data_IF_655864476316
#
_entry.id   IF_655864476316
#
_cell.length_a   1.000
_cell.length_b   1.000
_cell.length_c   1.000
_cell.angle_alpha   90.00
_cell.angle_beta   90.00
_cell.angle_gamma   90.00
#
_symmetry.space_group_name_H-M   'P 1'
#
loop_
_entity.id
_entity.type
_entity.pdbx_description
1 polymer ?
#
# COMPACT_ATOMS: atom_id res chain seq x y z
N UNK A 1 54.99 18.00 75.14
CA UNK A 1 54.85 19.45 74.98
C UNK A 1 54.52 19.08 73.01
N UNK A 2 53.29 19.17 72.96
CA UNK A 2 52.58 19.86 71.69
C UNK A 2 53.18 19.76 70.32
N UNK A 3 52.38 19.67 69.21
CA UNK A 3 50.62 19.95 69.18
C UNK A 3 49.87 18.79 68.10
N UNK A 4 48.42 18.69 67.99
CA UNK A 4 47.61 18.94 66.97
C UNK A 4 47.56 19.01 65.74
N UNK A 5 48.01 19.31 64.65
CA UNK A 5 46.66 19.66 63.37
C UNK A 5 45.97 19.02 62.83
N UNK A 6 44.50 19.06 62.82
CA UNK A 6 43.78 18.10 61.64
C UNK A 6 43.56 18.83 60.63
N UNK A 7 43.98 17.42 59.49
CA UNK A 7 43.34 17.95 58.03
C UNK A 7 42.66 17.05 57.54
N UNK A 8 41.29 17.90 57.55
CA UNK A 8 39.82 17.10 56.89
C UNK A 8 39.92 17.33 55.28
N UNK A 9 40.02 15.99 54.86
CA UNK A 9 40.26 15.77 53.61
C UNK A 9 38.50 15.77 53.39
N UNK A 10 37.74 16.83 52.28
CA UNK A 10 36.98 16.64 51.18
C UNK A 10 37.19 15.41 50.32
N UNK A 11 35.76 14.38 50.70
CA UNK A 11 36.22 13.12 49.56
C UNK A 11 34.86 14.38 48.31
N UNK A 12 35.12 15.00 47.33
CA UNK A 12 33.94 15.04 46.69
C UNK A 12 33.77 13.66 45.70
N UNK A 13 32.68 12.85 45.82
CA UNK A 13 31.80 11.83 45.52
C UNK A 13 31.34 12.46 43.83
N UNK A 14 31.83 11.90 43.04
CA UNK A 14 31.29 12.36 41.60
C UNK A 14 30.33 11.63 41.31
N UNK A 15 29.04 11.57 41.53
CA UNK A 15 27.90 10.70 41.15
C UNK A 15 28.01 11.19 39.49
N UNK A 16 28.58 10.22 38.73
CA UNK A 16 28.58 10.13 37.28
C UNK A 16 26.86 8.96 36.99
N UNK A 17 26.10 10.01 36.79
CA UNK A 17 24.45 9.27 36.13
C UNK A 17 24.78 8.85 35.30
N UNK A 18 24.75 7.20 34.90
CA UNK A 18 24.91 6.39 33.95
C UNK A 18 23.34 6.34 32.99
N UNK A 19 23.17 7.21 32.37
CA UNK A 19 21.38 7.25 31.34
C UNK A 19 21.98 6.17 30.94
N UNK A 20 20.81 5.06 30.73
CA UNK A 20 21.07 3.90 29.97
C UNK A 20 20.78 4.65 28.39
N UNK A 21 21.66 3.94 27.61
CA UNK A 21 21.51 4.37 26.31
C UNK A 21 20.33 4.20 25.61
N UNK A 22 19.75 3.16 25.12
CA UNK A 22 18.27 2.77 25.16
C UNK A 22 17.29 4.04 25.56
N UNK A 23 16.96 3.89 26.46
CA UNK A 23 15.83 5.68 26.88
C UNK A 23 16.23 6.33 25.93
N UNK A 24 17.17 7.10 25.48
CA UNK A 24 17.87 7.90 24.41
C UNK A 24 17.22 7.32 22.97
N UNK A 25 18.02 6.50 22.50
CA UNK A 25 16.92 5.94 21.31
C UNK A 25 15.52 5.82 21.13
N UNK A 26 15.12 5.35 22.71
CA UNK A 26 13.46 5.25 22.26
C UNK A 26 12.56 6.69 22.32
N UNK A 27 13.29 7.74 23.17
CA UNK A 27 12.78 8.91 23.29
C UNK A 27 13.01 10.02 21.54
N UNK A 28 14.64 9.54 21.53
CA UNK A 28 14.67 9.96 19.52
C UNK A 28 13.59 9.30 18.86
N UNK A 29 13.16 8.41 18.38
CA UNK A 29 12.25 7.71 17.75
C UNK A 29 11.36 8.07 18.17
N UNK A 30 10.69 8.28 19.44
CA UNK A 30 9.35 8.72 19.37
C UNK A 30 8.79 9.94 19.55
N UNK A 31 10.05 11.06 19.49
CA UNK A 31 9.93 12.29 19.10
C UNK A 31 10.06 12.76 17.44
N UNK A 32 10.59 11.59 16.77
CA UNK A 32 10.92 11.69 15.55
C UNK A 32 9.04 11.20 14.36
N UNK A 33 8.63 10.45 15.39
CA UNK A 33 7.17 9.92 15.06
C UNK A 33 6.22 11.41 15.86
N UNK A 34 6.54 11.72 16.61
CA UNK A 34 5.48 13.04 16.49
C UNK A 34 5.97 14.41 15.56
N UNK A 35 7.02 14.74 15.17
CA UNK A 35 7.14 15.75 14.77
C UNK A 35 6.39 16.02 13.35
N UNK A 36 6.01 15.36 12.61
CA UNK A 36 5.08 15.31 11.93
C UNK A 36 3.73 14.27 11.78
N UNK A 37 2.30 15.14 12.16
CA UNK A 37 1.08 14.38 11.86
C UNK A 37 0.65 13.83 11.03
N UNK A 38 0.88 14.37 10.10
CA UNK A 38 0.40 14.12 8.79
C UNK A 38 1.67 13.56 7.33
N UNK A 39 1.01 13.11 6.30
CA UNK A 39 1.55 12.16 5.47
C UNK A 39 2.40 13.75 4.57
N UNK A 40 3.79 13.33 4.39
CA UNK A 40 3.97 14.42 3.54
C UNK A 40 3.85 14.50 1.69
N UNK A 41 3.33 15.70 1.47
CA UNK A 41 2.90 16.06 0.17
C UNK A 41 4.13 16.25 -0.64
N UNK A 42 4.60 15.66 -1.66
CA UNK A 42 5.83 15.56 -2.60
C UNK A 42 4.81 16.07 -4.42
N UNK A 43 5.24 17.46 -4.85
CA UNK A 43 4.42 18.12 -5.82
C UNK A 43 5.37 17.62 -7.22
N UNK A 44 4.69 16.74 -8.17
CA UNK A 44 5.48 16.11 -9.06
C UNK A 44 4.31 16.93 -10.42
N UNK A 45 5.43 17.08 -11.59
CA UNK A 45 5.07 18.14 -12.40
C UNK A 45 5.79 17.08 -13.73
N UNK A 46 5.27 17.60 -15.19
CA UNK A 46 6.24 17.31 -16.51
C UNK A 46 5.70 15.82 -16.99
N UNK A 47 6.53 15.49 -17.99
CA UNK A 47 6.95 14.21 -18.37
C UNK A 47 7.35 13.05 -17.13
N UNK A 48 7.47 12.10 -17.56
CA UNK A 48 7.61 10.93 -16.87
C UNK A 48 9.02 10.95 -15.65
N UNK A 49 10.19 11.16 -16.45
CA UNK A 49 11.18 11.43 -16.57
C UNK A 49 11.84 12.66 -15.42
N UNK A 50 11.01 13.92 -16.06
CA UNK A 50 11.10 14.94 -14.47
C UNK A 50 10.40 14.89 -13.27
N UNK A 51 9.08 13.71 -13.58
CA UNK A 51 8.17 13.09 -12.12
C UNK A 51 9.04 12.43 -11.33
N UNK A 52 10.06 11.74 -12.09
CA UNK A 52 10.91 10.85 -11.84
C UNK A 52 12.44 11.58 -10.77
N UNK A 53 12.63 12.57 -11.48
CA UNK A 53 14.24 13.60 -10.99
C UNK A 53 13.12 14.00 -9.81
N UNK A 54 12.26 14.85 -9.49
CA UNK A 54 11.89 15.49 -8.86
C UNK A 54 11.12 14.73 -7.44
N UNK A 55 10.36 13.40 -7.53
CA UNK A 55 11.04 12.01 -6.52
C UNK A 55 11.53 12.06 -5.95
N UNK A 56 13.18 11.58 -6.96
CA UNK A 56 14.02 11.25 -6.23
C UNK A 56 14.86 12.24 -5.47
N UNK A 57 14.58 13.53 -5.89
CA UNK A 57 15.29 14.94 -5.36
C UNK A 57 14.38 14.69 -3.77
N UNK A 58 13.15 14.86 -4.10
CA UNK A 58 12.62 15.18 -2.88
C UNK A 58 12.96 14.12 -1.71
N UNK A 59 12.98 12.94 -1.81
CA UNK A 59 12.78 11.81 -1.27
C UNK A 59 14.29 11.25 -0.89
N UNK A 60 15.16 11.65 -1.82
CA UNK A 60 16.41 11.39 -1.51
C UNK A 60 17.14 9.84 -0.45
N UNK A 61 17.07 10.89 0.79
CA UNK A 61 17.65 9.69 2.34
C UNK A 61 16.05 9.04 2.32
N UNK A 62 15.18 9.32 2.15
CA UNK A 62 14.35 8.15 2.70
C UNK A 62 14.35 6.78 1.58
N UNK A 63 14.46 7.36 0.56
CA UNK A 63 14.19 5.96 -0.86
C UNK A 63 15.81 5.18 0.06
N UNK A 64 16.80 6.17 -0.04
CA UNK A 64 18.14 5.30 0.53
C UNK A 64 17.90 4.49 1.30
N UNK A 65 17.06 4.72 2.49
CA UNK A 65 16.83 4.21 3.63
C UNK A 65 15.98 2.93 3.45
N UNK A 66 14.98 3.22 2.87
CA UNK A 66 13.59 2.29 2.77
C UNK A 66 14.44 1.35 1.50
N UNK A 67 15.26 1.32 1.20
CA UNK A 67 15.91 0.86 0.10
C UNK A 67 16.85 -0.61 0.82
N UNK A 68 18.07 -0.13 1.95
CA UNK A 68 18.60 -0.66 2.57
C UNK A 68 17.40 -1.70 3.39
N UNK A 69 16.54 -1.45 3.98
CA UNK A 69 15.62 -2.35 5.28
C UNK A 69 15.07 -3.04 3.76
N UNK A 70 14.37 -2.90 2.42
CA UNK A 70 14.28 -3.68 1.46
C UNK A 70 14.77 -4.60 1.67
N UNK A 71 16.69 -4.88 1.02
CA UNK A 71 17.49 -5.46 0.92
C UNK A 71 17.35 -6.66 2.26
N UNK A 72 17.82 -5.87 3.72
CA UNK A 72 17.56 -6.39 4.64
C UNK A 72 16.65 -7.65 4.98
N UNK A 73 15.45 -7.09 4.48
CA UNK A 73 14.29 -7.98 4.97
C UNK A 73 13.83 -8.80 3.54
N UNK A 74 14.82 -8.76 2.40
CA UNK A 74 15.29 -9.85 1.77
C UNK A 74 15.96 -10.91 2.15
N UNK A 75 17.18 -10.39 2.79
CA UNK A 75 18.32 -11.41 3.15
C UNK A 75 17.46 -12.43 4.40
N UNK A 76 16.71 -11.02 5.09
CA UNK A 76 16.04 -12.68 6.11
C UNK A 76 15.43 -13.39 5.70
N UNK A 77 14.20 -13.18 4.94
CA UNK A 77 13.32 -14.22 4.46
C UNK A 77 13.51 -14.67 3.32
N UNK A 78 14.85 -14.79 2.73
CA UNK A 78 15.45 -15.68 1.67
C UNK A 78 16.77 -16.75 2.26
N UNK A 79 17.56 -16.16 3.24
CA UNK A 79 18.69 -16.73 4.00
C UNK A 79 19.52 -16.64 2.28
N UNK A 80 19.82 -15.42 1.63
CA UNK A 80 20.51 -15.91 0.71
C UNK A 80 20.77 -14.31 0.46
N UNK A 81 21.94 -14.20 -1.09
CA UNK A 81 22.37 -13.12 -0.77
C UNK A 81 21.76 -12.51 -1.73
N UNK A 82 21.23 -11.14 -1.35
CA UNK A 82 20.15 -10.41 -1.46
C UNK A 82 20.29 -9.65 -3.29
N UNK A 83 21.45 -9.40 -3.56
CA UNK A 83 21.96 -8.87 -5.07
C UNK A 83 21.64 -9.67 -6.02
N UNK A 84 21.40 -11.34 -5.80
CA UNK A 84 21.92 -12.20 -6.41
C UNK A 84 20.58 -12.49 -6.56
N UNK A 85 19.59 -12.52 -5.21
CA UNK A 85 18.15 -12.81 -5.43
C UNK A 85 17.07 -11.75 -6.50
N UNK A 86 17.83 -10.46 -6.07
CA UNK A 86 17.38 -9.39 -7.27
C UNK A 86 17.42 -9.53 -8.78
N UNK A 87 18.63 -10.16 -8.96
CA UNK A 87 19.62 -10.05 -10.14
C UNK A 87 18.80 -11.55 -10.73
N UNK A 88 18.24 -12.56 -10.12
CA UNK A 88 17.40 -13.85 -10.72
C UNK A 88 15.76 -13.12 -10.96
N UNK A 89 15.45 -12.64 -10.14
CA UNK A 89 14.30 -12.11 -10.18
C UNK A 89 13.82 -10.91 -11.75
N UNK A 90 14.99 -10.11 -11.97
CA UNK A 90 15.56 -9.22 -12.55
C UNK A 90 15.34 -9.97 -14.30
N UNK A 91 16.03 -10.87 -14.43
CA UNK A 91 16.58 -12.08 -15.42
C UNK A 91 15.01 -13.22 -15.52
N UNK A 92 14.16 -13.28 -14.84
CA UNK A 92 13.35 -14.29 -14.80
C UNK A 92 12.14 -14.18 -15.08
N UNK A 93 12.05 -12.46 -15.23
CA UNK A 93 10.59 -11.56 -15.57
C UNK A 93 11.37 -10.68 -16.58
N UNK A 94 10.05 -10.35 -17.38
CA UNK A 94 10.02 -9.68 -18.56
C UNK A 94 9.01 -8.42 -18.72
N UNK A 95 8.87 -7.48 -18.01
CA UNK A 95 7.87 -6.49 -17.37
C UNK A 95 7.69 -5.28 -18.33
N UNK A 96 9.32 -5.11 -18.96
CA UNK A 96 9.86 -3.69 -19.40
C UNK A 96 8.69 -3.58 -20.76
N UNK A 97 8.44 -4.31 -21.66
CA UNK A 97 7.56 -4.34 -22.92
C UNK A 97 6.57 -4.08 -22.55
N UNK A 98 5.45 -4.62 -21.72
CA UNK A 98 4.19 -4.45 -20.89
C UNK A 98 4.48 -2.75 -20.86
N UNK A 99 4.96 -2.49 -19.79
CA UNK A 99 4.93 -0.89 -18.92
C UNK A 99 5.56 0.38 -20.07
N UNK A 100 6.84 0.09 -21.08
CA UNK A 100 6.62 0.83 -22.84
C UNK A 100 5.88 0.60 -23.22
N UNK A 101 4.69 -0.51 -23.13
CA UNK A 101 3.29 -0.37 -24.38
C UNK A 101 2.30 0.50 -23.48
N UNK A 102 2.40 0.33 -22.59
CA UNK A 102 1.02 0.52 -22.21
C UNK A 102 0.79 2.32 -20.86
N UNK A 103 2.30 2.25 -20.02
CA UNK A 103 2.55 3.18 -19.30
C UNK A 103 3.59 3.87 -19.77
N UNK A 104 4.44 4.04 -20.67
CA UNK A 104 5.58 4.44 -21.30
C UNK A 104 6.13 5.54 -20.37
N UNK A 105 5.61 6.35 -20.14
CA UNK A 105 5.59 7.63 -18.67
C UNK A 105 6.22 6.78 -17.66
N UNK A 106 5.86 6.12 -17.15
CA UNK A 106 6.37 5.15 -15.65
C UNK A 106 7.67 4.90 -16.05
N UNK A 107 8.09 3.96 -17.21
CA UNK A 107 9.10 3.37 -17.61
C UNK A 107 10.42 4.89 -17.30
N UNK A 108 9.84 5.78 -18.17
CA UNK A 108 10.76 7.20 -17.61
C UNK A 108 11.02 7.85 -16.21
N UNK A 109 9.98 7.58 -15.53
CA UNK A 109 9.45 8.12 -14.35
C UNK A 109 10.70 7.27 -14.00
N UNK A 110 10.84 5.88 -13.64
CA UNK A 110 11.88 5.05 -12.78
C UNK A 110 13.27 5.18 -13.41
N UNK A 111 13.77 6.22 -14.61
CA UNK A 111 14.93 6.20 -15.30
C UNK A 111 15.27 7.31 -13.92
N UNK A 112 14.28 8.29 -14.32
CA UNK A 112 14.33 9.62 -13.24
C UNK A 112 14.43 9.56 -11.83
N UNK A 113 14.16 8.85 -11.25
CA UNK A 113 14.26 8.66 -9.54
C UNK A 113 15.16 7.69 -9.82
N UNK A 114 15.95 6.74 -10.07
CA UNK A 114 17.20 6.19 -10.18
C UNK A 114 18.57 7.23 -10.85
N UNK A 115 18.44 8.07 -11.52
CA UNK A 115 19.37 9.32 -11.69
C UNK A 115 19.91 10.13 -10.66
N UNK A 116 18.45 11.06 -9.72
CA UNK A 116 18.14 11.72 -8.63
C UNK A 116 18.63 10.85 -7.28
N UNK A 117 18.50 9.49 -7.04
CA UNK A 117 18.58 9.15 -5.73
C UNK A 117 20.70 8.80 -5.90
N UNK A 118 20.76 8.10 -7.28
CA UNK A 118 22.07 7.48 -7.27
C UNK A 118 21.68 5.56 -7.08
N UNK A 119 20.63 5.92 -7.40
CA UNK A 119 20.12 3.54 -6.60
C UNK A 119 20.36 3.07 -8.04
N UNK A 120 20.60 1.59 -8.40
CA UNK A 120 20.57 1.78 -9.74
C UNK A 120 19.75 1.05 -10.46
N UNK A 121 19.75 1.45 -12.21
CA UNK A 121 17.99 1.21 -12.34
C UNK A 121 17.53 0.03 -12.20
N UNK A 122 18.06 -0.87 -11.72
CA UNK A 122 17.35 -2.70 -11.42
C UNK A 122 16.92 -2.45 -10.31
N UNK A 123 17.51 -1.84 -9.03
CA UNK A 123 17.09 -1.82 -7.76
C UNK A 123 15.74 -1.13 -7.61
N UNK A 124 15.63 0.12 -7.99
CA UNK A 124 14.60 1.11 -8.57
C UNK A 124 13.49 0.36 -9.09
N UNK A 125 13.46 -0.62 -10.23
CA UNK A 125 12.77 -1.03 -10.95
C UNK A 125 12.41 -2.15 -10.26
N UNK A 126 13.36 -2.83 -9.35
CA UNK A 126 12.77 -4.14 -8.93
C UNK A 126 11.60 -3.41 -7.36
N UNK A 127 12.07 -2.17 -7.14
CA UNK A 127 11.40 -2.30 -5.90
C UNK A 127 10.13 -1.49 -6.34
N UNK A 128 9.40 -1.35 -7.91
CA UNK A 128 8.09 -1.31 -8.13
C UNK A 128 7.34 -2.44 -7.91
N UNK A 129 8.14 -3.71 -8.04
CA UNK A 129 7.34 -5.18 -8.14
C UNK A 129 7.55 -5.69 -6.94
N UNK A 130 7.37 -4.85 -5.96
CA UNK A 130 6.98 -5.32 -4.73
C UNK A 130 6.06 -6.63 -4.36
N UNK A 131 4.80 -6.74 -5.00
CA UNK A 131 4.31 -8.20 -5.01
C UNK A 131 4.65 -9.00 -6.01
N UNK A 132 4.90 -8.69 -7.32
CA UNK A 132 5.39 -9.66 -8.14
C UNK A 132 6.67 -9.98 -8.01
N UNK A 133 7.35 -8.99 -6.73
CA UNK A 133 8.72 -10.14 -6.26
C UNK A 133 8.37 -11.39 -5.13
N UNK A 134 7.42 -10.87 -4.53
CA UNK A 134 6.75 -11.71 -3.56
C UNK A 134 6.22 -12.86 -4.04
N UNK A 135 5.44 -12.90 -5.17
CA UNK A 135 4.79 -13.52 -6.39
C UNK A 135 6.22 -14.71 -6.81
N UNK A 136 7.31 -14.29 -6.76
CA UNK A 136 8.19 -14.78 -7.81
C UNK A 136 9.40 -15.86 -6.54
N UNK A 137 9.42 -15.10 -5.34
CA UNK A 137 9.88 -16.23 -4.09
C UNK A 137 8.67 -16.70 -3.41
N UNK A 138 7.76 -17.05 -3.62
CA UNK A 138 6.45 -17.66 -3.51
C UNK A 138 6.96 -19.15 -3.88
N UNK A 139 7.57 -19.14 -5.16
CA UNK A 139 7.84 -20.14 -5.99
C UNK A 139 8.98 -20.76 -5.35
N UNK A 140 9.55 -20.19 -4.80
CA UNK A 140 10.75 -21.06 -4.11
C UNK A 140 10.72 -21.39 -2.58
N UNK A 141 9.38 -20.53 -1.37
CA UNK A 141 9.28 -20.89 -0.44
C UNK A 141 7.85 -20.37 0.54
N UNK A 142 7.26 -20.84 0.72
CA UNK A 142 5.80 -20.74 1.05
C UNK A 142 5.28 -19.27 1.38
N UNK A 143 3.93 -18.96 0.81
CA UNK A 143 3.33 -17.81 0.36
C UNK A 143 3.49 -17.10 1.98
N UNK A 144 3.45 -15.82 1.63
CA UNK A 144 3.34 -14.66 2.67
C UNK A 144 2.06 -14.70 2.93
N UNK A 145 1.97 -13.68 3.55
CA UNK A 145 0.57 -13.02 4.48
C UNK A 145 0.20 -11.74 4.15
N UNK A 146 -0.63 -11.76 2.87
CA UNK A 146 -1.09 -10.15 2.94
C UNK A 146 -2.20 -9.92 3.29
N UNK A 147 -2.61 -8.65 3.82
CA UNK A 147 -3.57 -8.30 4.73
C UNK A 147 -4.20 -7.13 4.78
N UNK A 148 -4.42 -6.47 3.11
CA UNK A 148 -5.26 -5.66 2.92
C UNK A 148 -7.11 -5.57 3.11
N UNK A 149 -7.67 -4.74 3.16
CA UNK A 149 -9.03 -4.53 3.58
C UNK A 149 -9.24 -3.45 2.80
N UNK A 150 -10.32 -3.66 1.76
CA UNK A 150 -11.12 -2.30 0.99
C UNK A 150 -12.56 -3.27 0.88
N UNK A 151 -13.06 -1.31 0.64
CA UNK A 151 -14.73 -1.28 0.24
C UNK A 151 -15.07 0.07 -0.62
N UNK A 152 -16.36 -0.07 -1.49
CA UNK A 152 -16.93 1.03 -2.32
C UNK A 152 -18.53 0.91 -2.51
N UNK A 153 -18.59 2.01 -2.09
CA UNK A 153 -20.41 2.30 -1.96
C UNK A 153 -20.34 3.47 -2.88
N UNK A 154 -21.35 2.89 -4.38
CA UNK A 154 -21.70 3.81 -5.06
C UNK A 154 -22.40 5.01 -4.64
N UNK A 155 -22.81 6.19 -5.48
CA UNK A 155 -23.54 7.57 -5.30
C UNK A 155 -24.90 6.86 -5.03
N UNK A 156 -25.59 8.37 -3.84
CA UNK A 156 -27.46 7.96 -3.69
C UNK A 156 -27.94 9.40 -3.61
N UNK A 157 -28.81 10.00 -3.46
CA UNK A 157 -29.24 11.32 -3.39
C UNK A 157 -28.47 11.71 -1.99
N UNK A 158 -27.90 11.11 -0.55
CA UNK A 158 -27.44 11.42 0.35
C UNK A 158 -26.07 11.39 0.59
N UNK A 159 -25.19 10.87 -0.11
CA UNK A 159 -23.71 10.51 -0.44
C UNK A 159 -23.34 10.47 -1.37
N UNK A 160 -22.18 10.72 -1.81
CA UNK A 160 -21.31 10.49 -2.88
C UNK A 160 -20.97 8.98 -3.02
N UNK A 161 -20.44 8.64 -3.80
CA UNK A 161 -19.50 7.62 -4.22
C UNK A 161 -18.07 7.51 -3.32
N UNK A 162 -17.94 6.70 -2.66
CA UNK A 162 -16.88 6.43 -1.65
C UNK A 162 -15.81 5.36 -2.05
N UNK A 163 -14.75 5.47 -2.44
CA UNK A 163 -13.94 4.23 -2.37
C UNK A 163 -12.75 3.84 -0.63
N UNK A 164 -12.68 2.90 0.17
CA UNK A 164 -11.74 2.77 1.24
C UNK A 164 -11.07 1.73 1.29
N UNK A 165 -9.83 1.95 1.73
CA UNK A 165 -8.99 1.05 2.38
C UNK A 165 -7.90 1.03 3.45
N UNK A 166 -8.05 0.41 4.08
CA UNK A 166 -6.44 0.21 4.56
C UNK A 166 -5.30 -0.72 3.63
N UNK A 167 -4.44 -0.43 4.01
CA UNK A 167 -3.32 -0.81 3.05
C UNK A 167 -2.69 -0.74 3.72
N UNK A 168 -2.50 -2.15 3.69
CA UNK A 168 -1.29 -2.97 5.40
C UNK A 168 -0.07 -3.50 4.42
N UNK A 169 1.35 -3.02 5.00
CA UNK A 169 2.22 -3.73 4.29
C UNK A 169 3.32 -3.75 5.50
N UNK A 170 4.29 -4.60 5.00
CA UNK A 170 5.42 -4.92 5.24
C UNK A 170 6.37 -4.03 6.56
N UNK A 171 6.64 -4.19 7.94
CA UNK A 171 7.24 -3.11 8.97
C UNK A 171 8.19 -2.25 8.39
N UNK A 172 9.04 -2.72 7.56
CA UNK A 172 10.06 -1.95 7.09
C UNK A 172 9.63 -0.94 6.16
N UNK A 173 8.46 -0.83 6.24
CA UNK A 173 8.15 0.49 5.22
C UNK A 173 7.48 1.62 5.80
N UNK A 174 7.34 1.46 7.67
CA UNK A 174 6.89 2.06 8.56
C UNK A 174 7.85 3.55 8.48
N UNK A 175 7.28 4.65 8.29
CA UNK A 175 7.41 5.92 8.27
C UNK A 175 8.36 6.93 7.01
N UNK A 176 7.91 5.69 6.29
CA UNK A 176 8.02 6.36 4.08
C UNK A 176 6.98 6.77 3.81
N UNK A 177 6.06 6.62 4.35
CA UNK A 177 4.41 7.18 3.93
C UNK A 177 4.91 8.34 3.03
N UNK A 178 4.24 8.63 2.10
CA UNK A 178 4.37 9.94 0.93
C UNK A 178 2.85 9.83 -0.11
N UNK A 179 2.19 11.66 0.25
CA UNK A 179 1.57 11.45 -0.77
C UNK A 179 2.21 12.31 -2.20
N UNK A 180 1.52 11.94 -3.51
CA UNK A 180 2.19 12.52 -4.38
C UNK A 180 1.14 13.15 -5.03
N UNK A 181 1.14 14.56 -5.02
CA UNK A 181 0.50 15.67 -5.63
C UNK A 181 0.84 15.70 -7.60
N UNK A 182 0.69 14.83 -8.59
CA UNK A 182 0.97 14.72 -9.64
C UNK A 182 -0.21 15.97 -10.70
N UNK A 183 0.71 17.22 -10.88
CA UNK A 183 0.01 17.78 -11.76
C UNK A 183 -0.62 17.25 -12.99
N UNK A 184 -1.75 17.73 -13.79
CA UNK A 184 -2.14 17.34 -15.20
C UNK A 184 -0.87 17.63 -16.09
N UNK A 185 -0.69 16.87 -16.99
CA UNK A 185 0.42 16.56 -17.90
C UNK A 185 -0.39 15.86 -19.20
N UNK A 186 -0.29 16.59 -20.48
CA UNK A 186 -0.80 15.97 -21.68
C UNK A 186 -2.14 15.27 -22.07
N UNK A 187 -2.98 15.92 -21.21
CA UNK A 187 -4.01 15.56 -20.84
C UNK A 187 -4.37 14.53 -20.04
N UNK A 188 -3.44 14.38 -19.77
CA UNK A 188 -3.40 13.27 -18.06
C UNK A 188 -4.61 14.26 -16.77
N UNK A 189 -5.58 13.54 -16.54
CA UNK A 189 -5.68 14.47 -15.04
C UNK A 189 -4.79 14.53 -14.29
N UNK A 190 -5.27 15.41 -13.39
CA UNK A 190 -4.38 15.95 -11.48
C UNK A 190 -4.44 14.70 -11.01
N UNK A 191 -3.41 13.88 -10.07
CA UNK A 191 -3.71 12.55 -9.41
C UNK A 191 -3.25 12.93 -8.01
N UNK A 192 -3.70 12.16 -6.82
CA UNK A 192 -3.12 12.13 -5.97
C UNK A 192 -3.08 10.61 -5.56
N UNK A 193 -1.85 10.18 -4.99
CA UNK A 193 -1.53 8.76 -4.70
C UNK A 193 -0.70 8.71 -4.09
N UNK A 194 -1.49 7.72 -2.72
CA UNK A 194 -0.81 7.01 -1.58
C UNK A 194 0.17 5.84 -2.40
N UNK A 195 1.52 6.83 -1.52
CA UNK A 195 3.01 6.11 -2.04
C UNK A 195 3.98 5.61 -0.54
N UNK A 196 4.94 4.78 -0.63
CA UNK A 196 6.11 4.85 -0.01
C UNK A 196 7.22 5.09 -0.70
N UNK A 197 8.13 5.99 0.14
CA UNK A 197 8.88 7.16 -0.97
C UNK A 197 10.30 5.62 -1.68
N UNK A 198 9.96 5.93 -2.97
CA UNK A 198 10.89 5.23 -4.08
C UNK A 198 9.75 4.28 -4.92
N UNK A 199 8.31 3.87 -4.23
CA UNK A 199 6.97 3.45 -4.84
C UNK A 199 6.53 4.59 -5.65
N UNK A 200 6.13 4.30 -6.87
CA UNK A 200 5.55 4.83 -8.38
C UNK A 200 4.14 5.09 -7.70
N UNK A 201 3.18 3.92 -6.79
CA UNK A 201 1.86 4.28 -6.23
C UNK A 201 1.73 2.92 -6.05
N UNK A 202 0.42 3.35 -4.90
CA UNK A 202 -0.34 2.28 -3.91
C UNK A 202 -1.57 2.53 -4.01
N UNK A 203 -2.21 3.40 -3.85
CA UNK A 203 -3.68 3.38 -4.31
C UNK A 203 -3.76 5.42 -4.38
N UNK A 204 -5.07 5.95 -5.05
CA UNK A 204 -5.11 7.05 -5.70
C UNK A 204 -6.78 7.25 -6.15
N UNK A 205 -6.64 9.15 -6.14
CA UNK A 205 -7.22 9.32 -7.05
C UNK A 205 -6.89 10.64 -8.23
N UNK A 206 -7.92 10.22 -8.83
CA UNK A 206 -7.59 11.28 -10.06
C UNK A 206 -8.82 12.67 -10.12
N UNK A 207 -8.62 14.02 -10.79
CA UNK A 207 -9.33 15.17 -10.39
C UNK A 207 -10.48 14.78 -11.51
N UNK A 208 -10.85 13.59 -12.72
CA UNK A 208 -11.95 13.52 -12.70
C UNK A 208 -13.12 12.46 -12.56
N UNK A 209 -12.04 12.22 -11.14
CA UNK A 209 -13.20 11.50 -10.43
C UNK A 209 -12.82 9.89 -10.15
N UNK A 210 -12.15 9.06 -10.68
CA UNK A 210 -11.53 7.81 -10.77
C UNK A 210 -10.68 7.70 -9.66
N UNK A 211 -11.04 7.14 -8.87
CA UNK A 211 -10.11 6.01 -8.08
C UNK A 211 -10.00 4.51 -8.25
N UNK A 212 -9.16 4.20 -7.41
CA UNK A 212 -8.59 2.89 -7.30
C UNK A 212 -7.97 2.82 -5.96
N UNK A 213 -8.46 1.15 -5.19
CA UNK A 213 -7.56 0.40 -4.39
C UNK A 213 -7.15 -0.88 -4.72
N UNK A 214 -6.26 -1.27 -3.93
CA UNK A 214 -5.80 -2.86 -4.47
C UNK A 214 -5.69 -3.66 -2.89
N UNK A 215 -6.08 -4.74 -3.79
CA UNK A 215 -5.68 -5.80 -2.52
C UNK A 215 -5.13 -7.37 -3.03
N UNK A 216 -3.99 -7.57 -3.14
CA UNK A 216 -3.27 -8.56 -3.46
C UNK A 216 -3.66 -9.86 -3.07
N UNK A 217 -3.67 -10.93 -4.78
CA UNK A 217 -4.63 -11.64 -4.40
C UNK A 217 -3.24 -13.00 -5.01
N UNK A 218 -2.49 -13.24 -3.76
CA UNK A 218 -1.51 -14.20 -4.74
C UNK A 218 -1.48 -15.60 -5.10
N UNK A 219 -2.77 -16.01 -4.72
CA UNK A 219 -3.36 -17.53 -4.49
C UNK A 219 -3.82 -17.00 -6.53
N UNK A 220 -3.96 -16.21 -7.11
CA UNK A 220 -4.33 -16.41 -8.40
C UNK A 220 -3.51 -16.34 -9.37
N UNK A 221 -3.31 -17.26 -10.55
CA UNK A 221 -2.14 -17.21 -11.54
C UNK A 221 -1.39 -16.08 -11.86
N UNK A 222 -0.33 -15.33 -11.74
CA UNK A 222 0.70 -14.55 -12.36
C UNK A 222 0.99 -14.87 -13.85
N UNK A 223 1.89 -13.86 -14.08
CA UNK A 223 2.60 -14.12 -15.72
C UNK A 223 4.07 -12.85 -15.16
N UNK A 224 5.00 -13.64 -16.01
CA UNK A 224 6.08 -12.88 -15.89
C UNK A 224 6.66 -11.33 -17.02
N UNK A 225 5.54 -11.08 -17.84
CA UNK A 225 5.65 -10.55 -19.05
C UNK A 225 4.19 -9.76 -18.94
N UNK A 226 3.58 -9.21 -17.94
CA UNK A 226 2.14 -8.73 -17.54
C UNK A 226 2.72 -7.62 -17.07
N UNK A 227 1.73 -6.16 -16.87
CA UNK A 227 1.70 -5.27 -16.65
C UNK A 227 1.38 -5.09 -14.88
N UNK A 228 2.52 -4.81 -13.82
CA UNK A 228 3.09 -4.94 -13.02
C UNK A 228 1.91 -3.76 -12.05
N UNK A 229 1.60 -4.06 -10.95
CA UNK A 229 0.71 -3.46 -10.03
C UNK A 229 0.27 -1.81 -9.83
N UNK A 230 1.86 -1.46 -9.68
CA UNK A 230 1.99 0.22 -9.74
C UNK A 230 1.64 0.67 -10.76
N UNK A 231 2.13 0.27 -11.51
CA UNK A 231 1.71 0.72 -13.15
C UNK A 231 -0.02 0.30 -13.88
N UNK A 232 -0.69 -0.60 -13.19
CA UNK A 232 -1.77 -0.69 -13.25
C UNK A 232 -2.59 0.23 -12.79
N UNK A 233 -2.28 0.52 -11.64
CA UNK A 233 -2.94 1.80 -10.57
C UNK A 233 -2.46 3.21 -11.39
N UNK A 234 -1.38 3.42 -11.83
CA UNK A 234 -1.01 4.75 -12.79
C UNK A 234 -1.78 4.43 -13.81
N UNK A 235 -1.94 3.22 -14.36
CA UNK A 235 -2.39 3.78 -16.03
C UNK A 235 -3.79 3.84 -15.77
N UNK A 236 -4.81 3.22 -14.66
CA UNK A 236 -6.31 3.68 -14.40
C UNK A 236 -6.30 5.00 -13.90
N UNK A 237 -5.36 5.71 -12.97
CA UNK A 237 -5.38 6.80 -12.61
C UNK A 237 -5.25 8.16 -13.79
N UNK A 238 -4.31 7.66 -15.08
CA UNK A 238 -4.32 8.59 -16.36
C UNK A 238 -5.66 8.51 -17.21
N UNK A 239 -6.59 7.69 -17.04
CA UNK A 239 -8.15 8.03 -17.45
C UNK A 239 -8.76 9.27 -17.48
N UNK A 240 -9.03 10.02 -18.09
CA UNK A 240 -10.25 10.74 -18.12
C UNK A 240 -11.26 10.68 -18.08
N UNK A 241 -12.14 9.22 -18.05
CA UNK A 241 -13.20 7.92 -18.29
C UNK A 241 -13.40 7.23 -17.41
N UNK A 242 -14.18 6.41 -16.87
CA UNK A 242 -14.60 5.37 -15.99
C UNK A 242 -14.87 4.23 -16.86
N UNK A 243 -15.12 4.58 -18.67
CA UNK A 243 -15.41 3.99 -19.57
C UNK A 243 -13.51 3.58 -19.58
N UNK A 244 -13.45 4.56 -19.89
CA UNK A 244 -11.40 4.04 -20.13
C UNK A 244 -10.50 3.36 -19.17
N UNK A 245 -11.27 3.86 -17.87
CA UNK A 245 -10.50 3.35 -16.90
C UNK A 245 -10.87 1.76 -17.28
N UNK A 246 -12.02 1.22 -16.70
CA UNK A 246 -13.07 -0.51 -17.26
C UNK A 246 -11.91 -1.04 -17.83
N UNK A 247 -12.30 -0.68 -19.09
CA UNK A 247 -11.65 -0.74 -20.31
C UNK A 247 -10.25 -1.18 -20.49
N UNK A 248 -9.23 -0.21 -19.66
CA UNK A 248 -8.35 -0.50 -19.60
C UNK A 248 -7.59 -2.00 -18.58
N UNK A 249 -8.43 -1.95 -17.68
CA UNK A 249 -7.94 -3.13 -16.37
C UNK A 249 -8.59 -4.42 -17.39
N UNK A 250 -9.61 -4.63 -18.17
CA UNK A 250 -10.00 -5.58 -18.82
C UNK A 250 -9.27 -6.39 -19.86
N UNK A 251 -7.95 -5.08 -20.65
CA UNK A 251 -7.78 -5.51 -21.66
C UNK A 251 -5.99 -5.66 -21.41
N UNK A 252 -5.19 -5.09 -20.63
CA UNK A 252 -4.04 -5.38 -20.10
C UNK A 252 -3.92 -6.91 -19.52
N UNK A 253 -2.78 -7.55 -20.09
CA UNK A 253 -2.18 -8.72 -18.99
C UNK A 253 -1.72 -8.32 -17.94
N UNK A 254 -2.17 -8.95 -16.26
CA UNK A 254 -1.91 -8.75 -15.34
C UNK A 254 -0.50 -9.21 -15.42
N UNK A 255 0.69 -8.75 -14.52
CA UNK A 255 1.81 -9.55 -13.96
C UNK A 255 1.49 -10.30 -12.57
N UNK A 256 0.65 -10.22 -11.38
CA UNK A 256 0.38 -10.66 -10.17
C UNK A 256 -1.00 -10.70 -10.11
N UNK A 257 -1.58 -12.00 -9.29
CA UNK A 257 -2.93 -11.98 -9.22
C UNK A 257 -3.10 -10.51 -7.79
N UNK A 258 -4.44 -9.89 -8.51
CA UNK A 258 -4.75 -8.36 -7.63
C UNK A 258 -6.65 -8.39 -7.79
N UNK A 259 -7.00 -7.78 -6.60
CA UNK A 259 -8.22 -7.48 -6.69
C UNK A 259 -7.99 -5.59 -7.08
N UNK A 260 -8.73 -5.65 -7.89
CA UNK A 260 -9.02 -3.67 -8.04
C UNK A 260 -10.55 -3.15 -7.73
N UNK A 261 -10.40 -2.50 -6.65
CA UNK A 261 -11.42 -1.75 -6.27
C UNK A 261 -11.78 -0.23 -6.97
N UNK A 262 -12.37 -0.25 -8.25
CA UNK A 262 -12.09 1.09 -9.34
C UNK A 262 -13.99 1.67 -8.89
N UNK A 263 -13.05 3.07 -8.82
CA UNK A 263 -14.73 3.96 -7.94
C UNK A 263 -14.92 4.72 -9.55
N UNK A 264 -15.61 5.16 -10.30
CA UNK A 264 -15.99 6.41 -11.13
C UNK A 264 -17.24 7.31 -10.61
N UNK A 265 -17.37 8.48 -10.67
CA UNK A 265 -18.39 9.23 -10.61
C UNK A 265 -19.21 8.89 -9.44
N UNK A 266 -19.97 7.94 -9.90
CA UNK A 266 -21.01 7.92 -8.87
C UNK A 266 -21.11 6.31 -8.85
N UNK A 267 -20.04 5.62 -9.73
CA UNK A 267 -20.27 3.62 -9.48
C UNK A 267 -18.91 3.43 -8.62
N UNK A 268 -19.18 2.19 -8.41
CA UNK A 268 -18.35 1.33 -7.87
C UNK A 268 -18.00 -0.15 -8.39
N UNK A 269 -16.34 -0.42 -8.66
CA UNK A 269 -16.33 -2.31 -9.55
C UNK A 269 -15.41 -2.41 -8.52
N UNK A 270 -15.57 -3.70 -8.46
CA UNK A 270 -14.67 -4.76 -7.82
C UNK A 270 -14.55 -5.73 -8.90
N UNK A 271 -12.87 -6.34 -8.88
CA UNK A 271 -12.34 -6.53 -10.18
C UNK A 271 -11.66 -7.75 -9.60
N UNK A 272 -11.56 -8.63 -9.96
CA UNK A 272 -10.25 -10.01 -9.53
C UNK A 272 -9.77 -10.45 -10.10
N UNK A 273 -8.40 -10.03 -10.61
CA UNK A 273 -7.54 -9.96 -12.04
C UNK A 273 -6.28 -10.89 -11.64
N UNK A 274 -6.08 -12.28 -12.66
CA UNK A 274 -5.04 -12.92 -12.86
C UNK A 274 -4.52 -12.47 -14.26
N UNK A 275 -3.28 -13.34 -14.76
CA UNK A 275 -2.86 -13.24 -15.41
C UNK A 275 -3.29 -13.64 -16.99
N UNK A 276 -4.37 -14.42 -16.86
CA UNK A 276 -5.22 -15.15 -17.51
C UNK A 276 -6.71 -14.30 -18.27
N UNK A 277 -7.29 -13.73 -17.06
CA UNK A 277 -8.87 -13.28 -17.16
C UNK A 277 -8.70 -12.24 -15.73
N UNK A 278 -10.04 -11.35 -16.24
CA UNK A 278 -10.57 -10.25 -15.01
C UNK A 278 -11.80 -10.57 -15.06
N UNK A 279 -12.24 -11.10 -13.75
CA UNK A 279 -13.33 -10.81 -13.19
C UNK A 279 -14.57 -10.26 -12.69
N UNK A 280 -15.40 -9.69 -12.39
CA UNK A 280 -16.03 -9.00 -12.26
C UNK A 280 -16.48 -9.94 -10.84
N UNK A 281 -16.14 -8.94 -9.21
CA UNK A 281 -17.04 -9.44 -8.34
C UNK A 281 -18.45 -8.86 -8.04
N UNK A 282 -19.05 -9.48 -7.39
CA UNK A 282 -20.20 -9.04 -6.14
C UNK A 282 -20.30 -9.51 -5.01
N UNK A 283 -20.59 -9.10 -4.20
CA UNK A 283 -20.40 -9.41 -2.82
C UNK A 283 -21.79 -9.79 -2.14
N UNK A 284 -22.73 -9.33 -2.77
CA UNK A 284 -24.26 -9.33 -2.85
C UNK A 284 -24.80 -8.91 -4.64
N UNK A 285 -24.83 -9.87 -5.16
CA UNK A 285 -26.03 -9.44 -6.62
C UNK A 285 -26.86 -8.62 -6.59
N UNK A 286 -28.44 -8.89 -5.08
CA UNK A 286 -28.74 -8.25 -4.96
C UNK A 286 -28.61 -6.24 -4.80
N UNK A 287 -27.14 -6.34 -4.61
CA UNK A 287 -26.81 -4.92 -4.38
C UNK A 287 -25.19 -4.67 -4.69
N UNK A 288 -25.45 -4.30 -5.86
CA UNK A 288 -24.21 -3.85 -6.78
C UNK A 288 -23.79 -2.64 -6.61
N UNK A 289 -24.37 -1.98 -5.20
CA UNK A 289 -24.15 -0.56 -5.15
C UNK A 289 -22.65 -0.75 -3.75
N UNK A 290 -22.82 -1.95 -3.31
CA UNK A 290 -21.91 -2.19 -1.82
C UNK A 290 -21.18 -3.22 -2.87
N UNK A 291 -19.53 -2.75 -2.52
CA UNK A 291 -18.78 -3.85 -2.69
C UNK A 291 -17.24 -4.21 -1.63
N UNK A 292 -16.88 -4.93 -1.32
CA UNK A 292 -16.06 -5.00 -0.45
C UNK A 292 -15.33 -6.37 -0.82
N UNK A 293 -13.74 -6.05 -0.50
CA UNK A 293 -13.05 -7.51 -0.55
C UNK A 293 -11.46 -7.27 0.52
N UNK A 294 -11.30 -8.37 0.33
CA UNK A 294 -9.86 -8.57 1.54
C UNK A 294 -8.58 -9.44 0.52
N UNK A 295 -7.81 -10.30 0.80
CA UNK A 295 -6.62 -10.68 0.37
C UNK A 295 -7.17 -12.27 0.10
N UNK A 296 -8.38 -13.03 -0.48
CA UNK A 296 -8.67 -14.27 -1.15
C UNK A 296 -9.34 -14.31 -2.02
N UNK A 297 -9.18 -14.58 -3.11
CA UNK A 297 -10.19 -14.61 -4.39
C UNK A 297 -11.62 -15.06 -4.08
N UNK A 298 -12.54 -14.64 -4.43
CA UNK A 298 -14.02 -15.23 -4.42
C UNK A 298 -14.47 -15.55 -5.58
N UNK A 299 -14.47 -15.22 -6.63
CA UNK A 299 -15.07 -15.36 -8.33
C UNK A 299 -14.29 -15.79 -9.32
N UNK A 300 -12.59 -15.43 -9.07
CA UNK A 300 -11.99 -15.68 -9.91
C UNK A 300 -11.25 -17.15 -9.85
N UNK A 301 -11.49 -18.09 -10.73
CA UNK A 301 -11.14 -19.71 -10.61
C UNK A 301 -9.55 -20.03 -11.32
N UNK A 302 -9.09 -18.81 -11.83
CA UNK A 302 -7.82 -19.01 -12.66
C UNK A 302 -6.82 -19.46 -10.99
N UNK A 303 -6.87 -20.20 -10.51
CA UNK A 303 -6.49 -20.67 -9.31
C UNK A 303 -4.82 -21.62 -9.10
N UNK A 304 -3.85 -20.87 -8.57
CA UNK A 304 -2.38 -21.48 -8.32
C UNK A 304 -3.19 -22.64 -7.73
N UNK A 305 -2.30 -24.24 -8.12
CA UNK A 305 -2.49 -25.52 -7.45
C UNK A 305 -2.57 -25.94 -5.94
N UNK A 306 -1.53 -24.81 -5.42
CA UNK A 306 -0.82 -24.90 -4.14
C UNK A 306 -2.10 -24.44 -3.25
N UNK A 307 -2.88 -23.51 -3.78
CA UNK A 307 -4.09 -22.73 -3.05
C UNK A 307 -5.86 -23.82 -3.43
N UNK A 308 -5.67 -24.42 -4.15
CA UNK A 308 -6.60 -25.63 -4.61
C UNK A 308 -6.50 -26.86 -3.03
N UNK A 309 -5.05 -27.00 -3.31
CA UNK A 309 -4.70 -28.18 -2.01
C UNK A 309 -5.48 -27.47 -0.93
N UNK A 310 -4.93 -26.47 -0.59
CA UNK A 310 -5.19 -25.52 1.03
C UNK A 310 -6.70 -25.66 1.28
N UNK A 311 -7.63 -24.97 -0.44
CA UNK A 311 -9.19 -25.11 0.04
C UNK A 311 -9.64 -26.76 0.26
N UNK A 312 -8.97 -27.94 -0.24
CA UNK A 312 -9.15 -29.09 0.35
C UNK A 312 -9.51 -29.42 1.73
N UNK A 313 -8.16 -29.07 2.07
CA UNK A 313 -7.78 -29.00 3.36
C UNK A 313 -8.94 -28.20 4.84
N UNK A 314 -8.71 -26.49 3.89
CA UNK A 314 -10.25 -25.85 5.34
C UNK A 314 -11.36 -26.66 5.00
N UNK A 315 -11.79 -27.41 3.73
CA UNK A 315 -12.99 -27.89 4.03
C UNK A 315 -13.30 -29.12 4.66
N UNK A 316 -12.17 -30.12 4.59
CA UNK A 316 -11.55 -31.05 5.52
C UNK A 316 -11.65 -30.99 7.14
N UNK A 317 -12.04 -29.87 7.16
CA UNK A 317 -11.42 -29.64 8.63
C UNK A 317 -9.75 -29.72 9.03
N UNK A 318 -9.29 -30.22 8.41
CA UNK A 318 -7.81 -30.41 8.33
C UNK A 318 -7.11 -28.69 8.97
N UNK A 319 -7.92 -27.85 8.04
CA UNK A 319 -6.85 -26.43 8.28
C UNK A 319 -8.02 -25.56 8.65
N UNK A 320 -7.91 -24.26 9.56
CA UNK A 320 -8.68 -23.46 9.96
C UNK A 320 -8.81 -22.29 8.66
N UNK A 321 -10.11 -21.17 8.90
CA UNK A 321 -9.73 -20.28 8.14
C UNK A 321 -8.74 -18.80 8.23
N UNK A 322 -8.39 -18.78 6.85
CA UNK A 322 -7.18 -17.75 7.36
C UNK A 322 -7.49 -16.41 7.35
N UNK A 323 -6.64 -15.27 7.90
CA UNK A 323 -7.23 -13.93 8.58
C UNK A 323 -7.88 -13.46 7.46
N UNK A 324 -7.83 -13.23 6.38
CA UNK A 324 -8.69 -12.78 4.77
C UNK A 324 -10.14 -13.14 4.97
N UNK A 325 -10.16 -13.89 5.32
CA UNK A 325 -11.99 -14.56 5.24
C UNK A 325 -12.67 -13.94 6.79
N UNK A 326 -11.81 -14.39 7.72
CA UNK A 326 -12.17 -13.21 9.04
C UNK A 326 -12.30 -11.49 8.61
N UNK A 327 -11.30 -10.98 8.38
CA UNK A 327 -11.51 -9.66 7.93
C UNK A 327 -12.63 -9.24 7.14
N UNK A 328 -12.60 -10.19 5.94
CA UNK A 328 -13.81 -10.17 4.68
C UNK A 328 -15.28 -10.27 5.54
N UNK A 329 -15.44 -11.14 6.84
CA UNK A 329 -16.81 -11.20 6.73
C UNK A 329 -16.92 -10.03 8.16
N UNK A 330 -15.77 -9.68 9.03
CA UNK A 330 -15.87 -8.23 10.24
C UNK A 330 -16.45 -6.96 8.75
N UNK A 331 -16.11 -6.99 7.23
CA UNK A 331 -16.39 -6.49 6.32
C UNK A 331 -18.01 -6.21 6.05
N UNK A 332 -18.26 -7.51 5.65
CA UNK A 332 -19.69 -7.82 5.61
C UNK A 332 -20.87 -7.53 6.68
N UNK A 333 -20.02 -7.81 7.86
CA UNK A 333 -21.02 -7.21 9.01
C UNK A 333 -21.10 -6.35 9.29
N UNK A 334 -20.40 -5.04 9.42
CA UNK A 334 -20.86 -3.48 9.18
C UNK A 334 -20.78 -3.08 8.04
N UNK A 335 -20.44 -3.34 6.67
CA UNK A 335 -21.40 -2.78 5.47
C UNK A 335 -22.49 -3.11 4.88
N UNK A 336 -23.37 -4.03 5.59
CA UNK A 336 -24.21 -4.40 5.57
C UNK A 336 -25.68 -4.26 5.97
N UNK A 337 -25.59 -3.56 7.61
CA UNK A 337 -26.23 -3.50 8.17
C UNK A 337 -27.63 -2.13 7.70
N UNK A 338 -28.85 -2.52 7.64
CA UNK A 338 -30.17 -2.25 7.26
C UNK A 338 -29.98 -0.47 7.41
N UNK A 339 -29.89 -0.32 8.44
CA UNK A 339 -29.70 1.47 8.64
C UNK A 339 -28.39 2.35 8.55
N UNK A 340 -27.46 1.67 7.93
CA UNK A 340 -26.33 2.30 7.49
C UNK A 340 -26.67 3.35 6.75
N UNK A 341 -25.78 4.96 7.17
CA UNK A 341 -26.30 6.05 6.55
C UNK A 341 -25.01 6.34 5.44
N UNK A 342 -23.47 5.41 5.65
CA UNK A 342 -22.70 5.55 4.47
C UNK A 342 -21.86 7.06 4.90
N UNK A 343 -22.01 7.47 5.98
CA UNK A 343 -21.24 8.66 6.29
C UNK A 343 -19.99 8.32 6.47
N UNK A 344 -18.91 9.46 5.85
CA UNK A 344 -17.32 9.56 6.09
C UNK A 344 -17.06 9.02 7.72
N UNK A 345 -17.84 9.30 8.39
CA UNK A 345 -17.72 8.38 10.09
C UNK A 345 -17.86 7.45 9.78
N UNK A 346 -19.03 6.25 9.47
CA UNK A 346 -19.11 5.46 9.77
C UNK A 346 -18.20 4.57 8.61
N UNK A 347 -17.42 5.39 7.45
CA UNK A 347 -16.33 4.91 6.66
C UNK A 347 -14.93 4.76 7.60
N UNK A 348 -14.87 5.71 8.19
CA UNK A 348 -13.27 5.41 9.48
C UNK A 348 -13.93 4.67 10.43
N UNK A 349 -14.78 4.24 11.13
CA UNK A 349 -15.38 3.73 12.20
C UNK A 349 -14.93 2.32 11.63
N UNK A 350 -15.39 2.25 10.65
CA UNK A 350 -15.16 0.27 9.48
C UNK A 350 -13.63 0.16 9.19
N UNK A 351 -13.04 1.13 9.18
CA UNK A 351 -11.52 1.00 9.10
C UNK A 351 -10.67 1.42 10.09
N UNK A 352 -11.24 1.54 11.52
CA UNK A 352 -10.69 1.87 12.84
C UNK A 352 -11.05 0.15 13.40
N UNK A 353 -11.88 -0.40 12.68
CA UNK A 353 -12.36 -1.52 13.61
C UNK A 353 -11.63 -2.89 14.11
N UNK A 354 -12.09 -3.90 15.25
CA UNK A 354 -10.98 -4.41 15.85
C UNK A 354 -12.08 -5.32 16.03
N UNK A 355 -13.12 -5.69 15.48
CA UNK A 355 -13.85 -6.91 15.66
C UNK A 355 -13.72 -8.34 15.89
N UNK A 356 -12.66 -8.45 15.65
CA UNK A 356 -11.58 -9.86 15.64
C UNK A 356 -10.20 -8.99 16.35
N UNK A 357 -9.90 -9.91 17.74
CA UNK A 357 -8.51 -9.19 17.97
C UNK A 357 -7.20 -9.64 17.62
N UNK A 358 -7.52 -11.02 17.08
CA UNK A 358 -6.20 -11.78 16.33
C UNK A 358 -5.96 -11.46 15.03
N UNK A 359 -7.08 -10.83 14.36
CA UNK A 359 -7.47 -10.55 12.98
C UNK A 359 -8.12 -9.41 12.70
N UNK A 360 -7.76 -7.99 12.96
CA UNK A 360 -8.35 -6.97 13.08
C UNK A 360 -8.33 -6.57 11.64
N UNK A 361 -9.22 -5.70 11.11
CA UNK A 361 -9.15 -4.51 9.97
C UNK A 361 -7.91 -3.64 10.08
N UNK A 362 -7.79 -3.12 11.35
CA UNK A 362 -6.85 -1.86 11.57
C UNK A 362 -6.05 -2.47 12.30
N UNK A 363 -4.74 -2.79 11.21
CA UNK A 363 -3.87 -3.53 12.29
C UNK A 363 -2.67 -2.12 12.83
N UNK A 364 -2.24 -1.99 14.23
CA UNK A 364 -0.86 -1.32 14.69
C UNK A 364 0.00 -1.67 14.71
N UNK A 365 1.28 -0.80 14.23
CA UNK A 365 2.54 -0.94 13.85
C UNK A 365 3.05 -1.54 15.49
N UNK A 366 3.79 -2.52 15.01
CA UNK A 366 4.85 -3.32 16.98
C UNK A 366 5.67 -3.82 15.86
N UNK A 367 6.89 -3.44 16.85
CA UNK A 367 8.32 -4.26 16.83
C UNK A 367 8.01 -5.78 16.62
N UNK A 368 8.54 -6.09 15.61
CA UNK A 368 8.72 -7.78 15.87
C UNK A 368 7.31 -8.13 14.99
N UNK A 369 6.65 -7.74 14.55
CA UNK A 369 4.91 -8.31 13.89
C UNK A 369 5.37 -7.45 12.11
N UNK A 370 5.15 -8.74 11.34
CA UNK A 370 5.42 -8.42 10.30
C UNK A 370 4.91 -7.33 8.99
N UNK A 371 3.67 -7.03 9.66
CA UNK A 371 2.87 -5.96 8.70
C UNK A 371 2.04 -5.17 10.07
N UNK A 372 1.53 -4.20 9.26
CA UNK A 372 0.76 -3.62 9.81
C UNK A 372 -0.19 -2.13 9.08
N UNK A 373 -0.92 -1.54 9.29
CA UNK A 373 -1.80 -0.49 8.54
C UNK A 373 -0.91 0.56 8.34
N UNK A 374 -0.34 0.72 7.23
CA UNK A 374 0.86 1.90 6.80
C UNK A 374 0.01 2.81 6.24
N UNK A 375 -1.05 2.72 5.99
CA UNK A 375 -2.05 4.19 5.65
C UNK A 375 -3.52 3.57 5.71
N UNK A 376 -4.44 4.26 5.70
CA UNK A 376 -5.66 4.33 5.83
C UNK A 376 -6.22 5.33 4.86
N UNK A 377 -7.06 4.91 3.95
CA UNK A 377 -7.57 6.16 2.82
C UNK A 377 -8.91 5.73 2.56
N UNK A 378 -8.99 7.30 2.66
CA UNK A 378 -10.73 7.19 1.91
C UNK A 378 -11.27 8.22 0.58
N UNK A 379 -11.42 7.54 -0.57
CA UNK A 379 -11.84 8.23 -1.64
C UNK A 379 -13.52 9.01 -1.68
N UNK A 380 -13.32 10.19 -1.66
CA UNK A 380 -14.73 10.97 -2.12
C UNK A 380 -14.56 11.27 -3.68
N UNK A 381 -15.03 10.35 -4.64
CA UNK A 381 -15.57 10.40 -5.78
C UNK A 381 -16.87 11.44 -6.45
N UNK A 382 -16.83 11.49 -7.33
CA UNK A 382 -17.77 12.74 -7.78
C UNK A 382 -17.48 14.14 -8.74
N UNK A 383 -18.22 15.00 -8.16
CA UNK A 383 -18.06 16.46 -8.77
C UNK A 383 -16.87 17.11 -8.20
N UNK A 384 -16.75 16.56 -6.69
CA UNK A 384 -15.34 17.31 -6.02
C UNK A 384 -14.89 16.23 -5.67
N UNK A 385 -13.83 15.69 -6.41
CA UNK A 385 -13.40 14.92 -5.79
C UNK A 385 -12.03 15.07 -5.22
N UNK A 386 -11.64 14.10 -3.81
CA UNK A 386 -10.83 14.42 -2.67
C UNK A 386 -10.20 12.71 -2.14
N UNK A 387 -9.53 13.20 -1.48
CA UNK A 387 -8.67 11.92 -0.44
C UNK A 387 -8.53 12.27 0.99
N UNK A 388 -8.71 11.41 1.82
CA UNK A 388 -8.37 11.41 3.19
C UNK A 388 -7.83 10.19 3.57
N UNK A 389 -6.38 10.57 3.92
CA UNK A 389 -5.65 9.90 4.55
C UNK A 389 -4.77 9.51 6.21
N UNK A 390 -4.71 8.79 6.30
CA UNK A 390 -3.94 8.79 7.83
C UNK A 390 -1.91 8.22 7.51
N UNK A 391 -1.51 8.82 8.43
CA UNK A 391 0.04 8.34 8.14
C UNK A 391 0.13 7.28 8.62
N UNK A 392 -0.58 6.62 9.80
CA UNK A 392 -0.36 5.81 10.31
C UNK A 392 -1.62 4.30 10.08
N UNK A 393 -1.44 3.69 10.93
CA UNK A 393 -2.76 2.99 11.29
C UNK A 393 -4.07 4.09 11.44
N UNK A 394 -5.17 3.74 11.57
CA UNK A 394 -5.93 4.79 11.71
C UNK A 394 -6.65 5.19 12.84
N UNK A 395 -6.16 4.36 14.03
CA UNK A 395 -6.54 4.36 15.10
C UNK A 395 -5.60 5.34 16.02
N UNK A 396 -4.71 5.50 15.44
CA UNK A 396 -3.41 6.19 15.86
C UNK A 396 -3.01 7.21 15.37
N UNK A 397 -3.53 7.57 14.06
CA UNK A 397 -3.51 8.82 13.20
C UNK A 397 -4.90 9.17 12.74
N UNK A 398 -4.65 11.13 12.29
CA UNK A 398 -6.18 11.73 11.97
C UNK A 398 -5.92 11.36 10.57
N UNK A 399 -7.34 11.65 9.92
CA UNK A 399 -7.56 11.72 8.56
C UNK A 399 -6.67 12.96 8.06
N UNK A 400 -6.15 13.55 7.59
CA UNK A 400 -6.12 14.67 6.14
C UNK A 400 -6.38 14.88 5.17
N UNK A 401 -7.65 15.46 5.39
CA UNK A 401 -8.18 16.04 3.77
C UNK A 401 -7.22 16.78 2.50
N UNK A 402 -7.31 16.08 1.15
CA UNK A 402 -6.75 16.79 0.02
C UNK A 402 -7.97 16.80 -1.00
N UNK A 403 -7.80 17.98 -1.47
CA UNK A 403 -8.80 18.27 -2.78
C UNK A 403 -8.14 19.13 -3.98
N UNK A 404 -8.90 18.53 -5.12
CA UNK A 404 -8.21 19.26 -5.93
C UNK A 404 -8.35 20.43 -6.07
N UNK A 405 -7.77 21.38 -6.78
CA UNK A 405 -8.43 22.76 -6.85
C UNK A 405 -9.48 22.86 -7.68
N UNK A 406 -10.84 24.10 -7.31
CA UNK A 406 -12.00 23.54 -8.67
C UNK A 406 -11.17 24.29 -9.50
N UNK A 407 -11.58 23.63 -10.82
CA UNK A 407 -11.50 23.99 -12.45
C UNK A 407 -12.14 25.08 -12.64
#
# INVERSE_FOLDING_TARGET
MEKNENGFGYFLLSIILIIPCENLFSQATEQLISRNKEVPVVELSGNGYQRGLQHGNALKNEIGEVFKKWKENIQLSTNLNVDSVISMFYRATNFEPAIKKWTPELFEELKGISKSTGQSFKDVFCFQLVDEFWVYIDKLQNPGNDHCSGFGIAATNSHPAYIAQNMDLENFMNGYQVLFHISSYNGEPEQYILSCAGLIALNGINSDGIGVCVNTLMQLEASSDGLPVACVIRGILSMQDGASALKFIKTIKHASGQNYIIGIVDSVYDFEASANKVVRFFPDSNNPSLVYHTNHPLTNDDLKPWYLESQKKILSGEAKDNNSFIRFTSLKNRLTQPDNDFSVNLLKETLRSKDNLLNPICRVYKNGEAVFTFSSVILTLGKSPSIQLTRASPDQSEYVLHSFKNK
#
